data_IF_396669365219
#
_entry.id   IF_396669365219
#
_cell.length_a   1.000
_cell.length_b   1.000
_cell.length_c   1.000
_cell.angle_alpha   90.00
_cell.angle_beta   90.00
_cell.angle_gamma   90.00
#
_symmetry.space_group_name_H-M   'P 1'
#
loop_
_entity.id
_entity.type
_entity.pdbx_description
1 polymer ?
#
# COMPACT_ATOMS: atom_id res chain seq x y z
N UNK A 1 10.07 21.49 -16.88
CA UNK A 1 9.51 20.01 -17.25
C UNK A 1 9.49 19.29 -15.65
N UNK A 2 8.36 18.71 -15.18
CA UNK A 2 8.52 18.23 -14.46
C UNK A 2 9.01 16.97 -14.02
N UNK A 3 10.27 16.47 -13.39
CA UNK A 3 10.87 15.03 -13.91
C UNK A 3 10.45 14.29 -12.82
N UNK A 4 9.62 13.12 -13.06
CA UNK A 4 9.39 12.69 -12.57
C UNK A 4 9.91 11.53 -11.71
N UNK A 5 10.81 11.14 -11.35
CA UNK A 5 11.40 9.83 -10.78
C UNK A 5 10.71 8.42 -10.36
N UNK A 6 10.79 7.59 -11.11
CA UNK A 6 9.98 6.69 -11.20
C UNK A 6 10.93 5.52 -11.38
N UNK A 7 10.45 4.59 -10.13
CA UNK A 7 11.37 2.91 -10.01
C UNK A 7 10.33 2.02 -9.85
N UNK A 8 10.67 0.84 -10.67
CA UNK A 8 9.54 -0.25 -10.18
C UNK A 8 10.06 -1.52 -9.45
N UNK A 9 9.94 -2.11 -8.11
CA UNK A 9 10.19 -3.17 -7.71
C UNK A 9 9.05 -4.21 -7.15
N UNK A 10 9.55 -5.44 -7.04
CA UNK A 10 8.45 -6.35 -6.43
C UNK A 10 8.38 -6.13 -5.06
N UNK A 11 6.81 -6.03 -4.89
CA UNK A 11 6.01 -5.80 -3.75
C UNK A 11 5.00 -7.50 -3.22
N UNK A 12 5.87 -8.41 -2.76
CA UNK A 12 5.14 -9.34 -2.31
C UNK A 12 4.53 -8.50 -1.25
N UNK A 13 3.34 -9.44 -1.07
CA UNK A 13 1.55 -8.57 -0.82
C UNK A 13 1.20 -10.05 0.59
N UNK A 14 0.70 -9.90 1.53
CA UNK A 14 -0.37 -10.76 2.32
C UNK A 14 -0.72 -9.84 2.76
N UNK A 15 -1.89 -11.13 2.81
CA UNK A 15 -3.30 -9.90 3.09
C UNK A 15 -3.50 -10.69 4.65
N UNK A 16 -4.22 -10.00 5.78
CA UNK A 16 -5.04 -10.52 6.48
C UNK A 16 -6.02 -9.95 6.83
N UNK A 17 -7.04 -10.64 7.46
CA UNK A 17 -8.40 -10.22 7.85
C UNK A 17 -9.04 -10.90 9.11
N UNK A 18 -9.76 -10.27 9.89
CA UNK A 18 -10.26 -10.37 10.87
C UNK A 18 -11.95 -10.65 11.42
N UNK A 19 -12.45 -11.57 11.92
CA UNK A 19 -13.63 -11.54 11.62
C UNK A 19 -14.29 -10.82 12.60
N UNK A 20 -15.98 -10.27 11.93
CA UNK A 20 -16.40 -8.97 12.44
C UNK A 20 -16.54 -9.31 14.62
N UNK A 21 -16.93 -10.44 14.74
CA UNK A 21 -16.91 -10.82 16.32
C UNK A 21 -15.99 -10.82 17.00
N UNK A 22 -14.81 -10.99 16.23
CA UNK A 22 -13.53 -11.35 17.20
C UNK A 22 -12.58 -10.57 16.96
N UNK A 23 -12.66 -9.30 15.93
CA UNK A 23 -11.78 -8.28 15.74
C UNK A 23 -10.32 -7.95 16.11
N UNK A 24 -11.15 -7.96 17.90
CA UNK A 24 -10.53 -6.82 18.68
C UNK A 24 -8.90 -8.37 19.26
N UNK A 25 -9.72 -9.67 19.47
CA UNK A 25 -8.53 -10.72 19.28
C UNK A 25 -7.75 -11.16 18.35
N UNK A 26 -8.31 -10.95 17.26
CA UNK A 26 -7.37 -11.23 16.07
C UNK A 26 -6.52 -10.06 16.01
N UNK A 27 -6.65 -8.59 16.32
CA UNK A 27 -5.73 -7.91 16.57
C UNK A 27 -4.76 -7.46 16.96
N UNK A 28 -5.34 -7.94 18.11
CA UNK A 28 -4.11 -8.20 19.98
C UNK A 28 -3.04 -9.60 18.95
N UNK A 29 -3.71 -10.87 18.73
CA UNK A 29 -2.88 -12.02 18.13
C UNK A 29 -1.97 -11.29 17.02
N UNK A 30 -2.27 -10.80 16.09
CA UNK A 30 -1.58 -10.22 15.32
C UNK A 30 -0.73 -9.04 15.25
N UNK A 31 -0.51 -8.12 16.70
CA UNK A 31 0.05 -7.63 16.73
C UNK A 31 1.36 -7.97 17.62
N UNK A 32 1.33 -9.03 18.48
CA UNK A 32 1.81 -9.72 19.14
C UNK A 32 2.62 -10.68 18.15
N UNK A 33 2.37 -11.43 17.09
CA UNK A 33 3.07 -12.06 16.19
C UNK A 33 3.64 -11.05 15.07
N UNK A 34 3.24 -9.97 14.91
CA UNK A 34 3.84 -9.09 14.51
C UNK A 34 5.34 -8.39 15.06
N UNK A 35 5.14 -8.14 15.88
CA UNK A 35 5.98 -7.24 17.26
C UNK A 35 6.01 -6.57 16.97
N UNK A 36 4.73 -5.88 16.02
CA UNK A 36 4.73 -4.47 16.13
C UNK A 36 2.66 -3.48 15.97
N UNK A 37 2.85 -2.66 16.59
CA UNK A 37 1.85 -2.40 16.90
C UNK A 37 0.63 -1.89 15.02
N UNK A 38 -0.28 -2.04 15.25
CA UNK A 38 -1.35 -2.04 13.72
C UNK A 38 -1.38 -0.61 13.57
N UNK A 39 -1.91 -0.30 12.58
CA UNK A 39 -2.39 0.93 11.99
C UNK A 39 -4.16 0.91 12.80
N UNK A 40 -4.77 1.77 13.05
CA UNK A 40 -5.62 1.92 13.93
C UNK A 40 -6.95 2.09 12.70
N UNK A 41 -6.99 3.54 12.08
CA UNK A 41 -8.11 4.24 10.98
C UNK A 41 -7.07 3.40 9.57
N UNK A 42 -8.74 3.12 8.72
CA UNK A 42 -8.19 3.28 7.59
C UNK A 42 -7.42 4.10 6.78
N UNK A 43 -6.29 3.77 5.93
CA UNK A 43 -5.35 4.49 5.66
C UNK A 43 -4.33 4.67 6.43
N UNK A 44 -4.28 4.31 7.39
CA UNK A 44 -3.24 4.65 8.45
C UNK A 44 -2.11 3.28 7.66
N UNK A 45 -0.67 3.65 8.28
CA UNK A 45 0.71 2.36 7.60
C UNK A 45 1.22 2.52 9.00
N UNK A 46 2.06 1.39 9.05
CA UNK A 46 3.28 1.60 10.51
C UNK A 46 4.15 0.87 9.40
N UNK A 47 5.11 1.21 9.71
CA UNK A 47 7.05 0.81 9.15
C UNK A 47 7.20 -0.22 10.35
N UNK A 48 7.69 -1.53 9.34
CA UNK A 48 8.21 -2.43 10.58
C UNK A 48 8.96 -3.10 10.13
N UNK A 49 10.30 -3.36 9.96
CA UNK A 49 11.60 -4.38 9.42
C UNK A 49 11.41 -3.80 7.90
N UNK A 50 10.94 -4.93 7.27
CA UNK A 50 11.29 -4.88 6.11
C UNK A 50 10.11 -4.93 5.28
N UNK A 51 9.00 -4.26 6.33
CA UNK A 51 7.23 -4.71 5.50
C UNK A 51 6.57 -3.41 6.18
N UNK A 52 5.84 -3.16 5.39
CA UNK A 52 4.69 -1.88 6.01
C UNK A 52 3.18 -2.42 5.56
N UNK A 53 2.79 -2.27 7.29
CA UNK A 53 1.13 -2.59 7.50
C UNK A 53 0.34 -1.77 7.22
N UNK A 54 -0.47 -1.85 6.49
CA UNK A 54 -1.62 -0.86 6.06
C UNK A 54 -2.84 -1.48 6.19
N UNK A 55 -3.60 -0.65 6.65
CA UNK A 55 -5.16 -0.98 6.98
C UNK A 55 -5.66 0.04 5.61
N UNK A 56 -6.51 -1.19 4.83
CA UNK A 56 -7.20 -1.10 3.76
C UNK A 56 -8.43 -1.17 3.62
N UNK A 57 -9.22 -1.94 4.76
CA UNK A 57 -10.45 -1.80 5.00
C UNK A 57 -10.62 -1.83 6.65
N UNK A 58 -11.51 -1.29 7.26
CA UNK A 58 -11.81 -1.40 9.07
C UNK A 58 -11.31 -3.26 9.25
N UNK A 59 -11.33 -4.14 8.62
CA UNK A 59 -10.77 -5.75 9.68
C UNK A 59 -9.42 -5.99 8.22
N UNK A 60 -9.58 -5.55 7.45
CA UNK A 60 -8.70 -5.95 6.55
C UNK A 60 -7.30 -5.05 6.51
N UNK A 61 -5.95 -6.19 6.86
CA UNK A 61 -4.36 -5.17 6.54
C UNK A 61 -4.24 -5.73 5.47
N UNK A 62 -2.80 -5.18 4.70
CA UNK A 62 -2.06 -5.56 3.84
C UNK A 62 -0.59 -5.31 4.40
N UNK A 63 0.21 -6.62 4.54
CA UNK A 63 1.66 -6.12 4.68
C UNK A 63 1.89 -6.50 3.17
N UNK A 64 2.90 -4.80 3.15
CA UNK A 64 3.41 -4.71 2.03
C UNK A 64 5.26 -5.12 2.08
N UNK A 65 5.54 -5.87 1.47
CA UNK A 65 6.99 -6.30 2.01
C UNK A 65 8.00 -5.35 1.06
N UNK A 66 9.18 -5.03 1.68
CA UNK A 66 9.96 -4.54 1.06
C UNK A 66 10.99 -5.67 -0.66
N UNK A 67 11.38 -5.47 -1.42
CA UNK A 67 11.91 -5.77 -2.37
C UNK A 67 13.00 -6.58 -1.47
N UNK A 68 13.13 -8.33 -1.64
CA UNK A 68 13.90 -9.35 -1.04
C UNK A 68 13.61 -9.79 0.23
N UNK A 69 12.87 -8.60 1.09
CA UNK A 69 12.58 -8.88 1.96
C UNK A 69 11.87 -10.28 2.87
N UNK A 70 12.25 -10.77 3.94
CA UNK A 70 11.57 -12.22 3.92
C UNK A 70 10.42 -11.90 4.72
N UNK A 71 9.20 -12.67 4.47
CA UNK A 71 7.72 -12.47 5.00
C UNK A 71 8.36 -12.85 6.32
N UNK A 72 7.31 -12.10 7.07
CA UNK A 72 7.01 -11.90 8.57
C UNK A 72 6.17 -14.22 8.69
N UNK A 73 6.47 -14.43 9.85
CA UNK A 73 6.31 -15.74 10.40
C UNK A 73 4.59 -15.58 10.64
N UNK A 74 3.36 -15.97 10.22
CA UNK A 74 2.01 -15.71 10.24
C UNK A 74 1.33 -16.79 10.83
N UNK A 75 0.89 -16.67 12.04
CA UNK A 75 -0.02 -17.92 12.61
C UNK A 75 -1.14 -17.18 12.81
N UNK A 76 -2.56 -17.17 12.62
CA UNK A 76 -3.38 -16.34 11.93
C UNK A 76 -4.45 -17.77 12.17
N UNK A 77 -5.30 -17.59 13.89
CA UNK A 77 -6.01 -18.79 14.32
C UNK A 77 -6.99 -18.50 13.04
N UNK A 78 -7.29 -19.54 12.48
CA UNK A 78 -8.59 -19.77 11.85
C UNK A 78 -9.89 -19.19 12.87
N UNK A 79 -10.19 -19.27 13.96
CA UNK A 79 -11.45 -18.67 14.82
C UNK A 79 -11.52 -17.44 14.19
N UNK A 80 -10.05 -16.52 13.99
CA UNK A 80 -10.09 -15.14 15.10
C UNK A 80 -10.09 -14.80 13.16
N UNK A 81 -9.97 -14.85 12.33
CA UNK A 81 -9.82 -14.23 11.09
C UNK A 81 -8.94 -15.28 9.56
N UNK A 82 -8.35 -14.97 8.89
CA UNK A 82 -7.66 -15.71 8.12
C UNK A 82 -6.24 -14.73 7.32
N UNK A 83 -5.18 -15.58 6.54
CA UNK A 83 -4.10 -14.51 6.18
C UNK A 83 -4.34 -15.22 4.34
N UNK A 84 -4.10 -14.26 3.25
CA UNK A 84 -3.80 -14.94 2.02
C UNK A 84 -2.40 -14.21 1.56
N UNK A 85 -1.60 -15.05 1.48
CA UNK A 85 -0.54 -14.91 0.48
C UNK A 85 -1.14 -14.79 -0.87
N UNK A 86 -0.62 -12.99 -1.37
CA UNK A 86 -0.87 -12.84 -3.06
C UNK A 86 -0.09 -12.81 -3.47
N UNK A 87 1.26 -13.64 -2.68
CA UNK A 87 2.65 -13.94 -4.11
C UNK A 87 3.53 -12.49 -4.27
N UNK A 88 3.91 -12.68 -5.52
CA UNK A 88 4.41 -11.30 -6.19
C UNK A 88 3.24 -11.13 -7.38
N UNK A 89 2.12 -10.90 -6.76
CA UNK A 89 1.01 -10.41 -7.37
C UNK A 89 1.05 -9.16 -8.01
N UNK A 90 1.62 -8.39 -7.13
CA UNK A 90 1.50 -6.59 -6.97
C UNK A 90 3.20 -6.41 -7.12
N UNK A 91 3.45 -5.29 -7.63
CA UNK A 91 4.74 -4.22 -7.58
C UNK A 91 4.28 -2.94 -7.56
N UNK A 92 5.64 -2.37 -6.79
CA UNK A 92 6.06 -1.12 -6.31
C UNK A 92 6.50 -0.14 -7.03
N UNK A 93 5.60 0.90 -7.42
CA UNK A 93 6.13 2.04 -7.45
C UNK A 93 6.34 2.90 -7.50
N UNK A 94 7.77 3.18 -6.67
CA UNK A 94 8.17 4.00 -6.09
C UNK A 94 8.29 5.86 -6.95
N UNK A 95 7.90 6.82 -6.76
CA UNK A 95 7.90 8.18 -7.11
C UNK A 95 8.37 9.00 -6.29
N UNK A 96 9.11 10.00 -7.04
CA UNK A 96 9.47 11.25 -6.56
C UNK A 96 10.12 12.47 -7.19
N UNK A 97 9.62 13.61 -6.94
CA UNK A 97 9.49 15.05 -7.38
C UNK A 97 8.75 16.07 -7.31
N UNK A 98 8.69 16.86 -7.33
CA UNK A 98 8.51 18.22 -6.82
C UNK A 98 6.89 18.38 -6.67
N UNK A 99 6.72 18.25 -8.54
CA UNK A 99 5.53 17.92 -8.91
C UNK A 99 4.27 16.88 -8.97
N UNK A 100 4.88 16.05 -7.74
CA UNK A 100 4.06 14.70 -7.37
C UNK A 100 2.62 14.84 -7.40
N UNK A 101 2.37 15.91 -6.65
CA UNK A 101 0.71 15.88 -6.32
C UNK A 101 -0.01 16.41 -7.39
N UNK A 102 0.29 17.44 -8.26
CA UNK A 102 0.32 17.94 -9.58
C UNK A 102 -0.30 16.92 -10.39
N UNK A 103 1.15 15.85 -10.93
CA UNK A 103 0.87 15.11 -11.80
C UNK A 103 -0.10 13.79 -11.67
N UNK A 104 -0.11 13.07 -10.50
CA UNK A 104 -0.97 12.38 -9.79
C UNK A 104 -2.76 12.89 -9.69
N UNK A 105 -2.64 14.13 -9.67
CA UNK A 105 -4.42 15.03 -9.30
C UNK A 105 -4.71 14.94 -10.72
N UNK A 106 -4.17 14.62 -12.23
CA UNK A 106 -4.58 14.69 -12.84
C UNK A 106 -5.31 12.92 -13.39
N UNK A 107 -4.57 11.72 -12.34
CA UNK A 107 -4.92 10.93 -12.99
C UNK A 107 -5.37 9.83 -12.17
N UNK A 108 -5.39 10.25 -10.15
CA UNK A 108 -6.41 10.08 -9.34
C UNK A 108 -7.13 10.79 -8.89
N UNK A 109 -7.91 10.52 -8.58
CA UNK A 109 -9.21 11.00 -8.12
C UNK A 109 -9.25 11.07 -6.82
N UNK A 110 -8.51 12.07 -6.51
CA UNK A 110 -8.44 12.49 -4.76
C UNK A 110 -7.42 13.62 -4.11
N UNK A 111 -8.64 14.02 -3.67
CA UNK A 111 -7.95 15.34 -3.07
C UNK A 111 -7.02 15.06 -1.96
N UNK A 112 -5.90 15.71 -2.47
CA UNK A 112 -4.49 15.90 -2.32
C UNK A 112 -4.11 16.70 -0.74
N UNK A 113 -5.10 17.67 -0.50
CA UNK A 113 -5.21 18.70 0.55
C UNK A 113 -6.12 18.22 1.56
N UNK A 114 -6.97 16.92 1.67
CA UNK A 114 -7.70 16.22 2.34
C UNK A 114 -7.12 15.37 3.67
N UNK A 115 -7.40 15.21 4.48
CA UNK A 115 -6.59 14.53 5.70
C UNK A 115 -6.29 12.89 5.56
N UNK A 116 -7.59 12.32 4.48
CA UNK A 116 -7.03 11.09 3.89
C UNK A 116 -5.52 10.98 3.13
N UNK A 117 -5.07 12.02 2.40
CA UNK A 117 -4.78 11.73 1.50
C UNK A 117 -3.21 12.58 1.96
N UNK A 118 -2.88 13.14 2.96
CA UNK A 118 -1.79 13.61 3.96
C UNK A 118 -0.28 12.65 3.85
N UNK A 119 0.67 13.35 3.28
CA UNK A 119 1.73 12.54 3.92
C UNK A 119 1.81 11.59 5.24
N UNK A 120 2.07 10.45 4.89
CA UNK A 120 2.05 8.94 5.82
C UNK A 120 0.78 8.45 5.89
N UNK A 121 -0.28 8.79 4.76
CA UNK A 121 -1.62 7.93 4.55
C UNK A 121 -1.56 7.67 2.95
N UNK A 122 -2.03 6.09 3.50
CA UNK A 122 -2.63 5.43 2.40
C UNK A 122 -3.79 5.75 1.71
N UNK A 123 -3.98 5.07 0.34
CA UNK A 123 -5.64 5.58 -0.41
C UNK A 123 -5.27 4.54 -1.01
N UNK A 124 -6.71 3.69 -1.25
CA UNK A 124 -6.99 2.58 -2.12
C UNK A 124 -7.97 3.56 -3.08
N UNK A 125 -7.53 3.77 -4.07
CA UNK A 125 -8.14 3.94 -5.69
C UNK A 125 -8.10 3.31 -6.87
N UNK A 126 -7.89 4.27 -7.97
CA UNK A 126 -7.79 3.74 -9.63
C UNK A 126 -7.22 4.78 -9.94
N UNK A 127 -6.15 4.63 -10.52
CA UNK A 127 -5.00 4.64 -12.09
C UNK A 127 -5.90 4.36 -13.15
N UNK A 128 -5.86 4.53 -14.10
CA UNK A 128 -6.71 4.67 -15.53
C UNK A 128 -7.48 3.61 -15.44
N UNK A 129 -8.40 3.38 -14.29
CA UNK A 129 -9.22 2.31 -14.09
C UNK A 129 -8.55 0.70 -13.69
N UNK A 130 -7.51 0.86 -13.37
CA UNK A 130 -6.97 -0.03 -12.83
C UNK A 130 -6.89 0.35 -11.00
N UNK A 131 -7.49 -0.61 -10.12
CA UNK A 131 -6.93 -0.47 -8.65
C UNK A 131 -5.88 -0.35 -8.09
N UNK A 132 -5.73 0.23 -7.47
CA UNK A 132 -4.12 0.73 -6.93
C UNK A 132 -4.46 1.13 -5.32
N UNK A 133 -3.31 0.77 -5.08
CA UNK A 133 -3.26 1.69 -3.70
C UNK A 133 -2.03 2.41 -3.60
N UNK A 134 -2.53 3.89 -3.86
CA UNK A 134 -1.28 4.68 -3.35
C UNK A 134 -1.28 4.89 -1.80
N UNK A 135 0.31 5.47 -1.14
CA UNK A 135 1.20 5.21 -0.06
C UNK A 135 1.43 7.02 -0.27
N UNK A 136 1.54 7.91 0.03
CA UNK A 136 2.12 9.19 0.07
C UNK A 136 2.74 9.29 1.33
N UNK A 137 4.19 8.38 0.65
CA UNK A 137 5.26 8.95 1.86
C UNK A 137 5.83 10.42 2.15
N UNK A 138 5.43 11.12 1.54
CA UNK A 138 6.51 12.31 1.75
C UNK A 138 5.47 13.55 0.67
N UNK A 139 5.67 14.62 1.31
CA UNK A 139 5.16 15.97 0.54
C UNK A 139 5.85 15.80 -0.98
N UNK A 140 6.70 15.19 -1.24
CA UNK A 140 7.28 15.40 -2.52
C UNK A 140 7.84 13.62 -3.22
N UNK A 141 7.03 12.50 -2.61
CA UNK A 141 7.12 11.41 -2.56
C UNK A 141 5.73 10.67 -2.62
N UNK A 142 5.93 9.26 -3.27
CA UNK A 142 4.78 8.39 -3.34
C UNK A 142 5.23 7.06 -3.61
N UNK A 143 4.25 6.24 -3.84
CA UNK A 143 4.39 5.11 -4.64
C UNK A 143 3.12 4.65 -4.38
N UNK A 144 3.10 3.72 -5.91
CA UNK A 144 1.61 3.14 -6.18
C UNK A 144 2.08 1.29 -5.64
N UNK A 145 1.15 0.90 -5.01
CA UNK A 145 1.10 -0.66 -4.98
C UNK A 145 0.18 -0.41 -6.34
N UNK A 146 0.38 -2.28 -7.47
CA UNK A 146 -0.56 -1.75 -8.55
C UNK A 146 -0.46 -3.00 -8.41
N UNK A 147 -1.58 -4.02 -9.89
CA UNK A 147 -1.33 -5.73 -10.06
C UNK A 147 -0.20 -5.71 -10.84
N UNK A 148 0.61 -6.85 -11.19
CA UNK A 148 1.67 -6.79 -11.42
C UNK A 148 1.58 -7.08 -13.24
N UNK A 149 0.19 -7.92 -13.37
CA UNK A 149 -0.28 -7.56 -15.09
C UNK A 149 -0.66 -6.15 -15.55
N UNK A 150 -0.51 -5.00 -15.05
CA UNK A 150 -0.96 -3.89 -15.40
C UNK A 150 0.83 -2.86 -15.30
N UNK A 151 1.78 -3.55 -14.81
CA UNK A 151 2.60 -2.71 -14.58
C UNK A 151 3.50 -2.24 -15.59
N UNK A 152 3.54 -2.97 -16.73
CA UNK A 152 3.81 -2.48 -18.19
C UNK A 152 3.27 -1.18 -18.30
N UNK A 153 1.81 -1.33 -18.62
CA UNK A 153 1.21 -0.33 -19.60
C UNK A 153 0.78 1.05 -18.09
N UNK A 154 0.86 0.99 -17.20
CA UNK A 154 0.87 2.41 -16.11
C UNK A 154 2.44 2.34 -15.95
N UNK A 155 3.71 1.92 -16.17
CA UNK A 155 4.91 2.09 -16.41
C UNK A 155 4.60 3.71 -17.70
N UNK A 156 4.23 2.90 -18.51
CA UNK A 156 4.60 3.32 -20.32
C UNK A 156 3.58 4.48 -19.98
N UNK A 157 2.44 4.48 -19.71
CA UNK A 157 1.61 5.35 -19.34
C UNK A 157 1.78 6.51 -18.88
N UNK A 158 2.55 6.47 -17.25
CA UNK A 158 3.24 7.64 -16.23
C UNK A 158 4.27 7.82 -17.19
N UNK A 159 5.00 7.67 -17.86
CA UNK A 159 6.27 8.22 -18.49
C UNK A 159 6.20 8.60 -19.64
N UNK A 160 4.49 8.71 -19.85
CA UNK A 160 3.98 9.71 -20.92
C UNK A 160 3.77 11.11 -20.63
N UNK A 161 3.55 11.38 -18.98
CA UNK A 161 3.27 12.50 -18.16
C UNK A 161 4.28 13.63 -18.44
N UNK A 162 5.34 13.21 -18.82
CA UNK A 162 6.87 14.60 -18.79
C UNK A 162 6.87 15.17 -20.27
N UNK A 163 5.50 14.95 -20.77
CA UNK A 163 5.10 15.76 -22.11
C UNK A 163 4.74 16.51 -22.28
#
# INVERSE_FOLDING_TARGET
MASLNLSVAACPLIQVEGWDGTLGQFETSLSASLGTKLPVSVGEMVRHKGFLVIRVAPRRLWLALDDGAQAPSLAVDPDLGCSVSLGEGRVRFSMAGADIARVLSRCIAVDWRAPAAAPGRAVLTSLHHVPVLFLRTGETAGELIVPRSFSRSLSDWIAGWDC
#
